data_IF_754720222877
#
_entry.id   IF_754720222877
#
_cell.length_a   1.000
_cell.length_b   1.000
_cell.length_c   1.000
_cell.angle_alpha   90.00
_cell.angle_beta   90.00
_cell.angle_gamma   90.00
#
_symmetry.space_group_name_H-M   'P 1'
#
loop_
_entity.id
_entity.type
_entity.pdbx_description
1 polymer ?
#
# COMPACT_ATOMS: atom_id res chain seq x y z
N UNK A 1 -4.19 29.04 33.91
CA UNK A 1 -3.36 28.56 32.86
C UNK A 1 -2.46 29.50 31.90
N UNK A 2 -1.21 29.35 31.20
CA UNK A 2 -0.68 30.18 30.32
C UNK A 2 -0.61 29.40 28.88
N UNK A 3 -0.54 30.02 27.89
CA UNK A 3 -0.28 29.35 26.55
C UNK A 3 0.55 28.34 26.54
N UNK A 4 1.71 28.70 27.02
CA UNK A 4 2.69 27.74 27.19
C UNK A 4 2.60 25.97 27.90
N UNK A 5 1.88 26.31 29.09
CA UNK A 5 1.51 25.74 29.77
C UNK A 5 0.59 24.37 29.16
N UNK A 6 -0.53 25.32 28.14
CA UNK A 6 -1.64 24.13 26.99
C UNK A 6 -0.94 23.51 26.25
N UNK A 7 0.05 24.04 25.64
CA UNK A 7 0.91 23.80 24.63
C UNK A 7 2.03 22.14 25.20
N UNK A 8 2.50 22.27 26.58
CA UNK A 8 3.56 21.53 26.88
C UNK A 8 2.20 20.11 27.44
N UNK A 9 1.12 20.45 27.71
CA UNK A 9 0.08 19.30 28.00
C UNK A 9 -0.55 18.84 26.22
N UNK A 10 -0.46 19.72 25.58
CA UNK A 10 -1.01 19.05 24.47
C UNK A 10 0.02 18.67 23.29
N UNK A 11 1.01 18.54 24.17
CA UNK A 11 2.50 17.98 23.42
C UNK A 11 2.73 16.49 24.34
N UNK A 12 2.52 16.81 25.42
CA UNK A 12 2.46 15.11 26.01
C UNK A 12 1.34 14.20 25.80
N UNK A 13 0.05 15.12 25.57
CA UNK A 13 -0.91 14.04 25.30
C UNK A 13 -0.88 13.59 23.67
N UNK A 14 -0.40 14.06 22.79
CA UNK A 14 -0.18 13.78 21.21
C UNK A 14 0.98 12.64 21.38
N UNK A 15 2.29 12.71 22.49
CA UNK A 15 3.55 12.00 22.01
C UNK A 15 2.68 10.45 22.83
N UNK A 16 1.97 10.47 23.70
CA UNK A 16 1.28 9.31 24.77
C UNK A 16 0.43 8.99 23.35
N UNK A 17 -0.43 9.43 23.10
CA UNK A 17 -1.09 8.67 22.02
C UNK A 17 -0.68 8.00 20.96
N UNK A 18 0.53 8.58 20.18
CA UNK A 18 1.79 8.36 19.26
C UNK A 18 2.00 6.88 19.88
N UNK A 19 2.57 6.93 21.17
CA UNK A 19 3.31 5.54 21.76
C UNK A 19 2.33 4.46 21.67
N UNK A 20 1.36 4.85 22.40
CA UNK A 20 0.10 3.92 22.58
C UNK A 20 -0.27 3.25 20.68
N UNK A 21 -0.77 4.46 19.70
CA UNK A 21 -0.74 4.25 18.21
C UNK A 21 0.26 2.64 18.29
N UNK A 22 1.80 3.25 18.58
CA UNK A 22 2.42 1.90 17.92
C UNK A 22 2.49 0.66 18.46
N UNK A 23 2.56 1.04 19.82
CA UNK A 23 1.94 -0.51 20.50
C UNK A 23 1.42 -1.10 19.94
N UNK A 24 0.12 -0.84 19.80
CA UNK A 24 -1.10 -1.53 19.56
C UNK A 24 -0.44 -1.93 17.84
N UNK A 25 -0.19 -1.12 16.57
CA UNK A 25 0.59 -1.85 15.38
C UNK A 25 1.27 -2.84 15.68
N UNK A 26 2.47 -2.72 16.94
CA UNK A 26 3.12 -3.36 17.15
C UNK A 26 3.04 -5.08 17.58
N UNK A 27 2.15 -4.68 18.51
CA UNK A 27 1.33 -6.20 19.25
C UNK A 27 0.19 -6.46 18.30
N UNK A 28 -0.21 -5.83 16.87
CA UNK A 28 -0.99 -6.72 16.19
C UNK A 28 -0.12 -7.18 14.97
N UNK A 29 1.33 -6.63 14.80
CA UNK A 29 2.10 -7.49 14.34
C UNK A 29 2.75 -8.89 14.42
N UNK A 30 3.25 -8.72 15.89
CA UNK A 30 3.67 -10.05 16.62
C UNK A 30 2.24 -10.94 16.67
N UNK A 31 0.91 -10.53 16.75
CA UNK A 31 -0.30 -11.70 16.69
C UNK A 31 -0.45 -12.21 15.37
N UNK A 32 -0.16 -11.33 14.31
CA UNK A 32 -0.37 -12.22 13.18
C UNK A 32 0.97 -12.39 12.18
N UNK A 33 2.57 -12.27 13.11
CA UNK A 33 3.53 -13.23 12.60
C UNK A 33 3.39 -14.78 12.16
N UNK A 34 4.08 -15.13 11.09
CA UNK A 34 4.26 -16.45 10.54
C UNK A 34 3.04 -17.05 10.14
N UNK A 35 1.74 -16.61 10.41
CA UNK A 35 0.58 -17.19 10.69
C UNK A 35 -0.04 -17.23 9.26
N UNK A 36 -0.72 -18.70 8.59
CA UNK A 36 -1.32 -18.82 7.38
C UNK A 36 -2.66 -18.02 7.51
N UNK A 37 -3.59 -18.22 8.69
CA UNK A 37 -4.86 -18.15 8.60
C UNK A 37 -4.80 -16.84 10.22
N UNK A 38 -5.72 -16.00 10.62
CA UNK A 38 -5.64 -15.08 11.51
C UNK A 38 -7.58 -14.26 11.26
N UNK A 39 -8.22 -13.81 12.53
CA UNK A 39 -8.93 -13.39 12.37
C UNK A 39 -8.91 -12.76 13.52
N UNK A 40 -8.41 -12.19 14.49
CA UNK A 40 -8.10 -11.87 15.77
C UNK A 40 -9.42 -10.48 16.10
N UNK A 41 -9.90 -10.49 17.08
CA UNK A 41 -10.85 -9.85 16.90
C UNK A 41 -9.86 -8.21 17.94
N UNK A 42 -10.81 -6.88 18.03
CA UNK A 42 -10.31 -5.83 18.70
C UNK A 42 -9.25 -5.94 19.71
N UNK A 43 -10.06 -6.54 21.06
CA UNK A 43 -10.22 -6.99 22.19
C UNK A 43 -8.80 -8.34 21.95
N UNK A 44 -8.83 -8.92 21.64
CA UNK A 44 -7.40 -9.51 21.38
C UNK A 44 -6.25 -8.79 20.90
N UNK A 45 -6.01 -8.25 20.00
CA UNK A 45 -5.19 -7.10 19.43
C UNK A 45 -4.83 -6.16 20.63
N UNK A 46 -5.78 -5.39 21.01
CA UNK A 46 -5.50 -4.77 22.66
C UNK A 46 -4.87 -5.59 23.28
N UNK A 47 -5.12 -7.06 23.77
CA UNK A 47 -4.53 -7.48 24.72
C UNK A 47 -2.89 -8.27 24.67
N UNK A 48 -2.89 -8.48 23.00
CA UNK A 48 -1.81 -8.77 22.25
C UNK A 48 -0.62 -7.11 22.67
N UNK A 49 -1.33 -6.11 22.95
CA UNK A 49 -0.17 -4.92 22.63
C UNK A 49 -0.59 -4.15 23.90
N UNK A 50 -0.81 -4.84 25.07
CA UNK A 50 -0.86 -4.46 26.34
C UNK A 50 -1.48 -3.74 26.73
N UNK A 51 -2.69 -3.30 25.75
CA UNK A 51 -3.64 -1.79 26.58
C UNK A 51 -5.09 -2.51 26.84
N UNK A 52 -5.70 -1.51 27.28
CA UNK A 52 -7.17 -1.85 28.05
C UNK A 52 -8.37 -1.83 26.35
N UNK A 53 -8.98 -2.64 26.32
CA UNK A 53 -9.92 -2.16 24.66
C UNK A 53 -10.56 -1.14 24.89
N UNK A 54 -10.95 0.17 25.80
CA UNK A 54 -11.04 1.29 25.91
C UNK A 54 -10.06 1.87 24.88
N UNK A 55 -9.11 1.77 24.98
CA UNK A 55 -7.50 2.68 24.83
C UNK A 55 -7.33 2.05 23.37
N UNK A 56 -7.66 1.47 22.95
CA UNK A 56 -7.82 0.75 21.32
C UNK A 56 -8.95 1.21 21.11
N UNK A 57 -10.48 1.34 21.37
CA UNK A 57 -11.29 2.02 20.92
C UNK A 57 -10.96 3.80 20.70
N UNK A 58 -10.47 3.96 21.71
CA UNK A 58 -10.00 5.95 21.67
C UNK A 58 -9.41 6.16 20.53
N UNK A 59 -7.81 5.08 20.28
CA UNK A 59 -7.38 5.37 19.43
C UNK A 59 -7.58 5.19 17.87
N UNK A 60 -8.38 4.54 17.74
CA UNK A 60 -8.88 3.59 16.08
C UNK A 60 -10.55 3.51 16.19
N UNK A 61 -10.92 4.08 15.04
CA UNK A 61 -12.26 3.87 15.00
C UNK A 61 -12.76 2.70 14.30
N UNK A 62 -12.08 1.98 14.13
CA UNK A 62 -12.39 -0.02 13.92
C UNK A 62 -11.24 -0.52 13.63
N UNK A 63 -11.79 -2.06 13.03
CA UNK A 63 -11.02 -3.19 13.38
C UNK A 63 -10.02 -2.70 11.77
N UNK A 64 -10.63 -2.39 10.47
CA UNK A 64 -10.02 -1.96 9.58
C UNK A 64 -8.84 -0.82 9.41
N UNK A 65 -9.40 -0.02 10.52
CA UNK A 65 -7.86 1.13 10.67
C UNK A 65 -7.12 0.63 11.33
N UNK A 66 -6.51 -0.39 12.36
CA UNK A 66 -5.50 -0.76 12.79
C UNK A 66 -4.90 -1.68 12.21
N UNK A 67 -5.37 -2.61 11.28
CA UNK A 67 -5.04 -3.82 10.52
C UNK A 67 -4.33 -2.94 9.64
N UNK A 68 -4.70 -2.17 8.93
CA UNK A 68 -4.41 -1.46 7.70
C UNK A 68 -3.32 -0.62 8.17
N UNK A 69 -3.10 0.43 9.02
CA UNK A 69 -1.90 0.80 9.70
C UNK A 69 -0.94 -0.14 10.13
N UNK A 70 -1.71 -1.51 10.44
CA UNK A 70 -0.18 -2.69 10.61
C UNK A 70 0.07 -3.31 9.59
N UNK A 71 -0.64 -3.64 8.30
CA UNK A 71 -0.23 -3.94 7.08
C UNK A 71 0.79 -2.25 6.79
N UNK A 72 0.41 -1.56 6.32
CA UNK A 72 1.01 -0.19 5.96
C UNK A 72 2.79 -0.17 6.70
N UNK A 73 2.91 -0.39 7.64
CA UNK A 73 3.92 -0.82 8.65
C UNK A 73 4.72 -2.44 7.90
N UNK A 74 4.10 -3.20 7.65
CA UNK A 74 4.52 -4.57 7.03
C UNK A 74 5.64 -3.78 5.59
N UNK A 75 4.55 -2.31 5.13
CA UNK A 75 4.96 -2.86 3.36
C UNK A 75 6.03 -1.20 3.15
N UNK A 76 6.13 -0.33 4.74
CA UNK A 76 7.08 0.58 4.67
C UNK A 76 8.09 0.30 4.25
N UNK A 77 9.28 0.39 4.61
CA UNK A 77 10.37 -0.81 3.95
C UNK A 77 10.44 -1.18 2.55
N UNK A 78 9.90 -0.86 1.67
CA UNK A 78 9.76 -1.14 0.00
C UNK A 78 8.76 0.23 -0.36
N UNK A 79 8.05 0.89 0.34
CA UNK A 79 7.14 1.84 -0.13
C UNK A 79 7.98 3.47 0.08
N UNK A 80 8.50 3.45 1.61
CA UNK A 80 8.93 4.71 1.61
C UNK A 80 10.18 4.95 1.38
N UNK A 81 11.27 4.01 0.80
CA UNK A 81 12.35 4.50 -0.25
C UNK A 81 11.79 5.01 -1.09
N UNK A 82 10.67 4.42 -2.21
CA UNK A 82 10.56 5.15 -3.56
C UNK A 82 9.75 6.10 -2.95
N UNK A 83 8.78 6.46 -2.57
CA UNK A 83 8.21 7.90 -1.53
C UNK A 83 9.15 9.22 -1.15
N UNK A 84 10.10 8.69 -0.27
CA UNK A 84 11.11 9.60 0.13
C UNK A 84 12.60 10.20 -1.05
N UNK A 85 12.65 8.73 -1.78
CA UNK A 85 13.76 9.34 -2.79
C UNK A 85 13.16 9.77 -3.53
N UNK A 86 11.43 10.09 -4.21
CA UNK A 86 11.12 10.87 -5.20
C UNK A 86 10.95 12.06 -4.47
N UNK A 87 10.47 12.06 -3.35
CA UNK A 87 10.37 14.10 -2.63
C UNK A 87 12.18 14.37 -2.74
N UNK A 88 12.92 13.60 -2.77
CA UNK A 88 14.51 14.17 -2.50
C UNK A 88 15.11 14.27 -3.81
N UNK A 89 14.31 13.49 -5.05
CA UNK A 89 15.21 13.82 -6.26
C UNK A 89 15.85 12.75 -6.42
N UNK A 90 15.97 11.79 -5.76
CA UNK A 90 17.22 10.77 -5.70
C UNK A 90 16.52 9.13 -6.05
N UNK A 91 15.07 8.95 -6.41
CA UNK A 91 14.05 8.06 -7.13
C UNK A 91 14.65 8.08 -8.64
N UNK A 92 15.42 6.90 -9.02
CA UNK A 92 15.70 7.47 -11.14
C UNK A 92 15.94 5.79 -11.20
N UNK A 93 15.41 4.91 -11.24
CA UNK A 93 14.94 3.83 -11.85
C UNK A 93 15.67 3.89 -13.27
N UNK A 94 16.74 2.79 -13.68
CA UNK A 94 17.11 2.89 -15.09
C UNK A 94 16.31 3.09 -16.07
N UNK A 95 15.12 1.56 -15.62
CA UNK A 95 14.07 1.12 -16.30
C UNK A 95 12.96 0.90 -15.54
N UNK A 96 11.73 2.05 -15.85
CA UNK A 96 10.73 1.98 -15.29
C UNK A 96 10.07 0.52 -15.29
N UNK A 97 9.99 0.05 -16.40
CA UNK A 97 9.52 -1.63 -16.02
C UNK A 97 9.87 -2.51 -15.22
N UNK A 98 11.30 -2.64 -15.41
CA UNK A 98 11.82 -2.89 -13.94
C UNK A 98 11.62 -3.48 -13.19
N UNK A 99 11.57 -1.80 -12.64
CA UNK A 99 11.29 -1.04 -11.64
C UNK A 99 9.44 -1.38 -11.09
N UNK A 100 8.85 -1.54 -11.67
CA UNK A 100 6.96 -1.68 -11.85
C UNK A 100 7.38 -3.37 -11.17
N UNK A 101 8.00 -4.02 -11.88
CA UNK A 101 7.83 -5.31 -11.71
C UNK A 101 8.93 -5.85 -9.94
N UNK A 102 9.66 -5.06 -10.08
CA UNK A 102 10.21 -5.21 -8.45
C UNK A 102 9.34 -4.77 -7.62
N UNK A 103 8.81 -3.47 -7.67
CA UNK A 103 7.88 -3.22 -6.96
C UNK A 103 6.70 -4.34 -6.15
N UNK A 104 5.88 -4.39 -7.66
CA UNK A 104 4.57 -5.23 -7.53
C UNK A 104 4.98 -7.01 -7.00
N UNK A 105 6.15 -7.25 -7.46
CA UNK A 105 7.12 -8.73 -7.20
C UNK A 105 6.92 -8.30 -5.28
N UNK A 106 7.71 -7.18 -4.91
CA UNK A 106 7.70 -7.30 -3.83
C UNK A 106 6.99 -7.06 -2.51
N UNK A 107 5.79 -6.13 -3.30
CA UNK A 107 4.67 -6.11 -2.90
C UNK A 107 3.76 -7.58 -2.16
N UNK A 108 3.50 -8.19 -3.32
CA UNK A 108 3.11 -9.35 -3.58
C UNK A 108 3.57 -10.75 -2.85
N UNK A 109 4.70 -10.36 -2.83
CA UNK A 109 5.55 -11.33 -1.83
C UNK A 109 5.25 -11.12 -0.35
N UNK A 110 5.33 -9.98 -0.02
CA UNK A 110 5.29 -9.33 1.91
C UNK A 110 3.71 -9.28 2.23
N UNK A 111 2.90 -9.36 0.77
CA UNK A 111 1.83 -9.78 1.51
C UNK A 111 1.45 -10.95 1.47
N UNK A 112 1.95 -11.90 0.63
CA UNK A 112 1.56 -13.17 0.64
C UNK A 112 2.49 -13.61 2.19
N UNK A 113 3.49 -13.60 2.08
CA UNK A 113 4.61 -13.96 3.37
C UNK A 113 3.72 -13.80 4.50
N UNK A 114 2.84 -12.70 4.85
CA UNK A 114 1.79 -11.79 5.73
C UNK A 114 0.20 -12.20 5.12
N UNK A 115 -0.05 -13.57 5.07
CA UNK A 115 -1.20 -13.54 4.71
C UNK A 115 -2.31 -13.47 5.60
N UNK A 116 -2.31 -13.71 6.38
CA UNK A 116 -2.89 -13.63 7.98
C UNK A 116 -3.30 -12.11 7.90
N UNK A 117 -2.66 -11.34 8.18
CA UNK A 117 -3.03 -10.02 8.07
C UNK A 117 -3.48 -9.34 6.71
N UNK A 118 -2.82 -9.60 6.04
CA UNK A 118 -3.82 -9.15 4.47
C UNK A 118 -4.82 -9.49 4.28
N UNK A 119 -5.39 -10.93 4.31
CA UNK A 119 -6.68 -11.25 4.49
C UNK A 119 -7.48 -10.70 5.69
N UNK A 120 -7.16 -10.58 7.18
CA UNK A 120 -8.02 -10.07 8.03
C UNK A 120 -8.25 -8.28 7.79
N UNK A 121 -7.45 -7.99 7.09
CA UNK A 121 -7.55 -6.45 6.85
C UNK A 121 -8.55 -6.24 5.35
N UNK A 122 -8.04 -7.30 4.30
CA UNK A 122 -9.48 -7.26 3.42
C UNK A 122 -10.73 -7.38 3.70
N UNK A 123 -10.83 -8.12 4.72
CA UNK A 123 -12.05 -8.91 5.23
C UNK A 123 -12.40 -7.40 6.30
N UNK A 124 -11.81 -7.21 7.40
CA UNK A 124 -12.43 -5.88 7.96
C UNK A 124 -13.16 -4.73 6.69
N UNK A 125 -11.92 -4.57 6.02
CA UNK A 125 -12.65 -3.45 4.85
C UNK A 125 -14.04 -3.68 4.14
N UNK A 126 -14.14 -5.36 4.22
CA UNK A 126 -15.38 -5.10 3.49
C UNK A 126 -16.46 -5.90 4.68
N UNK A 127 -16.05 -5.41 5.98
CA UNK A 127 -17.73 -5.86 6.87
C UNK A 127 -17.86 -4.17 6.83
N UNK A 128 -16.90 -3.76 6.81
CA UNK A 128 -17.21 -2.33 7.37
C UNK A 128 -18.35 -1.83 6.31
N UNK A 129 -19.65 -1.20 6.77
CA UNK A 129 -20.37 -0.85 6.27
C UNK A 129 -20.20 0.12 5.13
N UNK A 130 -20.61 0.36 3.94
CA UNK A 130 -20.49 1.41 2.74
C UNK A 130 -20.73 2.70 2.89
N UNK A 131 -21.53 3.18 4.04
CA UNK A 131 -21.90 4.52 4.26
C UNK A 131 -20.54 4.73 5.76
N UNK A 132 -20.16 3.78 6.44
CA UNK A 132 -19.26 3.98 6.90
C UNK A 132 -18.04 4.06 6.62
N UNK A 133 -17.62 3.79 5.23
CA UNK A 133 -16.43 4.00 4.65
C UNK A 133 -16.44 4.88 3.97
N UNK A 134 -15.21 5.18 4.82
CA UNK A 134 -14.84 6.85 4.51
C UNK A 134 -14.20 7.16 3.05
N UNK A 135 -14.36 5.83 2.01
CA UNK A 135 -13.96 5.57 0.58
C UNK A 135 -14.85 6.14 -0.90
N UNK A 136 -16.09 5.39 0.07
CA UNK A 136 -17.32 5.84 -0.72
C UNK A 136 -18.16 6.69 -0.86
N UNK A 137 -17.48 8.04 -0.65
CA UNK A 137 -18.18 9.00 -0.90
C UNK A 137 -17.53 9.87 -2.41
N UNK A 138 -18.48 9.20 -3.07
CA UNK A 138 -18.39 8.91 -4.55
C UNK A 138 -19.06 10.76 -5.37
N UNK A 139 -17.98 11.53 -5.56
CA UNK A 139 -18.25 12.99 -6.89
C UNK A 139 -17.11 13.79 -5.70
N UNK A 140 -15.76 13.71 -5.21
CA UNK A 140 -14.85 14.51 -4.61
C UNK A 140 -13.74 14.56 -5.48
N UNK A 141 -13.32 15.64 -5.85
CA UNK A 141 -12.72 15.51 -6.88
C UNK A 141 -10.79 15.59 -6.97
N UNK A 142 -10.22 15.46 -7.77
CA UNK A 142 -8.52 15.08 -7.41
C UNK A 142 -7.68 15.39 -6.25
N UNK A 143 -8.02 16.82 -5.87
CA UNK A 143 -7.70 17.35 -4.91
C UNK A 143 -7.67 15.96 -3.38
N UNK A 144 -8.72 15.86 -3.54
CA UNK A 144 -9.03 14.83 -2.43
C UNK A 144 -8.87 13.61 -1.94
N UNK A 145 -8.61 13.15 -3.85
CA UNK A 145 -8.44 11.72 -3.50
C UNK A 145 -7.03 11.52 -2.61
N UNK A 146 -5.53 11.92 -2.78
CA UNK A 146 -4.53 12.37 -2.32
C UNK A 146 -4.47 12.26 -0.80
N UNK A 147 -5.57 13.40 -0.45
CA UNK A 147 -5.96 13.26 1.31
C UNK A 147 -6.52 12.46 1.63
N UNK A 148 -7.19 11.37 0.52
CA UNK A 148 -7.86 10.01 0.95
C UNK A 148 -7.16 8.56 0.82
N UNK A 149 -5.92 8.96 0.44
CA UNK A 149 -5.17 7.55 -0.37
C UNK A 149 -4.93 6.83 1.10
N UNK A 150 -5.21 7.16 2.41
CA UNK A 150 -4.25 7.12 3.84
C UNK A 150 -5.71 6.26 4.08
N UNK A 151 -7.32 6.07 3.41
CA UNK A 151 -8.21 5.53 4.08
C UNK A 151 -8.96 4.96 3.14
N UNK A 152 -8.11 4.49 1.70
CA UNK A 152 -8.66 3.26 0.74
C UNK A 152 -8.05 1.73 1.57
N UNK A 153 -8.94 1.24 0.29
CA UNK A 153 -8.01 -0.53 0.58
C UNK A 153 -6.63 -0.29 -0.33
N UNK A 154 -5.98 -0.74 -0.13
CA UNK A 154 -4.76 -0.62 -0.97
C UNK A 154 -3.99 0.81 -1.20
N UNK A 155 -4.32 1.57 -0.32
CA UNK A 155 -3.61 3.48 -1.05
C UNK A 155 -2.74 3.57 -0.65
N UNK A 156 -2.21 2.97 -0.10
CA UNK A 156 -0.56 3.06 0.09
C UNK A 156 0.19 2.43 -0.75
N UNK A 157 -0.35 1.46 -1.33
CA UNK A 157 0.47 0.76 -2.32
C UNK A 157 0.46 1.37 -3.78
N UNK A 158 -0.75 2.00 -3.52
CA UNK A 158 -1.43 2.91 -5.12
C UNK A 158 -0.29 4.54 -5.01
N UNK A 159 0.02 5.13 -3.56
CA UNK A 159 1.26 5.83 -3.18
C UNK A 159 2.53 5.56 -3.95
N UNK A 160 3.12 4.39 -3.72
CA UNK A 160 4.41 3.71 -4.19
C UNK A 160 3.93 3.47 -5.71
N UNK A 161 3.17 3.45 -6.11
CA UNK A 161 2.75 2.41 -7.81
C UNK A 161 3.11 3.77 -8.63
N UNK A 162 2.33 5.16 -7.95
CA UNK A 162 1.98 6.38 -8.86
C UNK A 162 3.15 6.81 -9.01
N UNK A 163 4.64 6.72 -8.31
CA UNK A 163 6.04 6.88 -8.48
C UNK A 163 6.50 6.10 -9.28
N UNK A 164 6.03 4.85 -9.30
CA UNK A 164 7.13 3.82 -10.16
C UNK A 164 6.52 4.04 -11.52
N UNK A 165 5.26 4.67 -11.80
CA UNK A 165 4.59 4.77 -12.74
C UNK A 165 4.55 6.39 -13.48
N UNK A 166 6.03 6.74 -12.83
CA UNK A 166 6.18 8.89 -13.32
C UNK A 166 7.41 8.35 -13.77
N UNK A 167 7.77 7.23 -14.27
CA UNK A 167 9.12 6.76 -15.26
C UNK A 167 8.48 6.41 -16.58
N UNK A 168 9.35 6.35 -17.46
CA UNK A 168 9.89 6.00 -18.94
C UNK A 168 9.50 4.59 -18.58
N UNK A 169 8.93 3.71 -19.15
CA UNK A 169 8.11 3.70 -20.28
C UNK A 169 6.58 4.51 -20.34
N UNK A 170 6.41 4.65 -19.05
CA UNK A 170 4.99 5.05 -18.51
C UNK A 170 4.47 6.22 -18.57
N UNK A 171 5.42 7.08 -18.46
CA UNK A 171 5.79 8.68 -18.82
C UNK A 171 5.71 9.20 -20.28
N UNK A 172 4.63 9.72 -20.94
CA UNK A 172 5.14 9.79 -22.27
C UNK A 172 5.95 11.68 -21.82
N UNK A 173 7.62 11.52 -21.86
CA UNK A 173 8.16 12.53 -21.90
C UNK A 173 7.63 13.23 -23.14
N UNK A 174 7.13 14.40 -22.62
CA UNK A 174 6.76 15.81 -23.03
C UNK A 174 6.80 16.94 -21.79
N UNK A 175 6.81 18.02 -22.11
CA UNK A 175 7.08 19.52 -21.57
C UNK A 175 5.15 19.47 -21.17
N UNK A 176 4.74 19.16 -20.31
CA UNK A 176 3.30 19.63 -19.91
C UNK A 176 3.42 19.57 -18.29
N UNK A 177 4.10 20.16 -17.75
CA UNK A 177 3.97 20.38 -16.61
C UNK A 177 3.77 22.05 -15.85
N UNK A 178 3.53 22.32 -16.98
CA UNK A 178 2.89 23.78 -16.88
C UNK A 178 1.79 24.45 -18.09
N UNK A 179 1.04 24.78 -17.56
CA UNK A 179 -0.35 25.02 -17.79
C UNK A 179 -1.32 24.31 -18.66
N UNK A 180 -1.87 23.99 -17.52
CA UNK A 180 -3.63 23.31 -17.75
C UNK A 180 -4.48 23.53 -19.14
N UNK A 181 -4.08 23.01 -19.95
CA UNK A 181 -5.23 23.06 -21.15
C UNK A 181 -5.85 21.41 -21.65
N UNK A 182 -7.13 21.28 -21.45
CA UNK A 182 -7.85 19.93 -21.92
C UNK A 182 -8.29 20.62 -23.52
N UNK A 183 -7.41 19.85 -24.54
CA UNK A 183 -8.21 19.98 -26.29
C UNK A 183 -7.35 18.44 -26.82
N UNK A 184 -8.26 18.08 -26.87
CA UNK A 184 -7.71 16.56 -27.44
C UNK A 184 -8.33 15.42 -27.00
N UNK A 185 -8.61 14.91 -25.60
CA UNK A 185 -9.46 13.72 -25.00
C UNK A 185 -8.15 12.82 -24.71
N UNK A 186 -7.94 13.06 -23.49
CA UNK A 186 -7.49 12.15 -22.22
C UNK A 186 -5.97 11.46 -22.46
N UNK A 187 -5.23 11.43 -21.56
CA UNK A 187 -4.93 11.26 -19.98
C UNK A 187 -4.36 11.50 -19.43
N UNK A 188 -4.51 12.21 -18.31
CA UNK A 188 -3.93 12.79 -17.13
C UNK A 188 -4.67 12.11 -15.99
N UNK A 189 -5.76 11.53 -15.60
CA UNK A 189 -6.23 10.86 -14.95
C UNK A 189 -5.25 9.39 -14.06
N UNK A 190 -4.42 9.10 -14.90
CA UNK A 190 -3.83 8.10 -14.10
C UNK A 190 -3.36 8.00 -12.48
N UNK A 191 -3.01 9.16 -11.99
CA UNK A 191 -2.54 9.07 -10.81
C UNK A 191 -3.18 8.82 -9.57
N UNK A 192 -4.57 8.78 -9.38
CA UNK A 192 -5.01 7.77 -8.29
C UNK A 192 -6.08 7.13 -8.47
N UNK A 193 -7.25 7.31 -9.15
CA UNK A 193 -8.44 6.18 -8.94
C UNK A 193 -7.82 4.83 -9.74
N UNK A 194 -6.77 5.26 -11.09
CA UNK A 194 -6.39 3.83 -11.68
C UNK A 194 -5.52 3.24 -10.98
N UNK A 195 -4.86 3.70 -10.35
CA UNK A 195 -3.84 3.00 -9.15
C UNK A 195 -4.28 2.55 -8.01
N UNK A 196 -5.28 3.41 -7.67
CA UNK A 196 -6.22 2.79 -6.35
C UNK A 196 -6.66 1.26 -6.74
N UNK A 197 -7.59 1.31 -8.19
CA UNK A 197 -8.09 0.06 -8.49
C UNK A 197 -7.00 -1.15 -8.64
N UNK A 198 -6.60 -0.44 -9.60
CA UNK A 198 -5.34 -1.84 -9.40
C UNK A 198 -4.90 -2.07 -8.37
N UNK A 199 -4.32 -1.75 -7.39
CA UNK A 199 -3.72 -2.08 -5.79
C UNK A 199 -4.67 -2.71 -5.17
N UNK A 200 -6.53 -2.23 -5.32
CA UNK A 200 -7.39 -3.31 -4.86
C UNK A 200 -7.62 -4.68 -5.33
N UNK A 201 -7.71 -4.95 -7.32
CA UNK A 201 -7.70 -5.70 -7.48
C UNK A 201 -6.40 -6.69 -7.39
N UNK A 202 -5.16 -5.91 -6.80
CA UNK A 202 -4.21 -6.93 -6.30
C UNK A 202 -4.16 -7.40 -5.16
N UNK A 203 -4.90 -6.83 -4.03
CA UNK A 203 -4.92 -7.24 -2.73
C UNK A 203 -6.10 -8.58 -3.42
N UNK A 204 -7.19 -8.34 -3.88
CA UNK A 204 -8.21 -9.31 -3.77
C UNK A 204 -7.53 -10.43 -4.41
N UNK A 205 -7.00 -10.08 -5.37
CA UNK A 205 -6.15 -11.65 -6.39
C UNK A 205 -5.68 -12.61 -5.54
N UNK A 206 -4.69 -11.78 -4.39
CA UNK A 206 -4.35 -11.94 -3.25
C UNK A 206 -5.31 -12.80 -2.60
N UNK A 207 -5.98 -11.87 -1.91
CA UNK A 207 -7.32 -13.42 -1.33
C UNK A 207 -7.61 -14.38 -1.38
N UNK A 208 -8.07 -14.55 -2.91
CA UNK A 208 -8.90 -15.48 -3.50
C UNK A 208 -7.94 -16.37 -4.16
N UNK A 209 -6.68 -15.97 -3.90
CA UNK A 209 -5.19 -17.49 -4.37
C UNK A 209 -4.79 -18.17 -2.82
N UNK A 210 -5.88 -18.91 -2.36
CA UNK A 210 -5.50 -19.44 -1.32
C UNK A 210 -4.59 -20.69 -1.27
N UNK A 211 -4.84 -21.54 -2.42
CA UNK A 211 -3.78 -22.33 -2.59
C UNK A 211 -2.36 -22.67 -2.43
N UNK A 212 -2.09 -23.60 -1.77
CA UNK A 212 -0.45 -23.97 -1.15
C UNK A 212 0.00 -23.84 -3.18
N UNK A 213 -0.26 -23.38 -3.89
CA UNK A 213 0.67 -22.86 -5.21
C UNK A 213 1.90 -21.89 -5.01
N UNK A 214 2.82 -22.55 -5.23
CA UNK A 214 4.06 -21.74 -4.42
C UNK A 214 4.53 -20.80 -4.81
N UNK A 215 3.99 -20.37 -6.54
CA UNK A 215 4.20 -18.91 -6.64
C UNK A 215 3.21 -17.86 -7.07
N UNK A 216 2.42 -17.87 -6.25
CA UNK A 216 1.04 -16.78 -6.15
C UNK A 216 1.70 -15.10 -6.33
N UNK A 217 2.83 -14.85 -5.57
CA UNK A 217 3.44 -13.67 -6.33
C UNK A 217 4.01 -13.25 -7.47
N UNK A 218 4.36 -14.23 -8.06
CA UNK A 218 5.05 -13.89 -9.92
C UNK A 218 3.56 -14.19 -10.37
N UNK A 219 2.48 -15.35 -9.97
CA UNK A 219 1.72 -15.03 -10.84
C UNK A 219 0.73 -13.71 -10.81
N UNK A 220 0.15 -13.35 -9.87
CA UNK A 220 -0.37 -12.19 -9.41
C UNK A 220 0.57 -10.91 -9.67
N UNK A 221 1.70 -10.59 -9.56
CA UNK A 221 2.93 -9.59 -10.36
C UNK A 221 2.52 -9.51 -12.01
N UNK A 222 2.64 -10.68 -12.61
CA UNK A 222 2.42 -11.07 -14.12
C UNK A 222 1.51 -10.39 -14.51
N UNK A 223 -0.12 -10.61 -13.92
CA UNK A 223 -1.71 -10.40 -13.93
C UNK A 223 -1.23 -8.99 -14.40
N UNK A 224 -1.10 -8.04 -13.09
CA UNK A 224 -1.26 -6.91 -12.55
C UNK A 224 -0.49 -6.36 -13.73
N UNK A 225 1.20 -6.41 -13.91
CA UNK A 225 2.27 -5.78 -14.76
C UNK A 225 1.59 -5.78 -16.22
N UNK A 226 1.45 -7.13 -16.73
CA UNK A 226 0.76 -7.26 -17.81
C UNK A 226 -0.02 -6.17 -18.27
N UNK A 227 -1.48 -6.19 -17.00
CA UNK A 227 -2.44 -5.03 -17.16
C UNK A 227 -2.12 -3.45 -17.32
N UNK A 228 -1.22 -3.14 -16.20
CA UNK A 228 -0.43 -1.95 -17.34
C UNK A 228 0.28 -1.56 -17.92
N UNK A 229 1.16 -2.50 -18.31
CA UNK A 229 2.21 -2.26 -19.91
C UNK A 229 1.17 -1.92 -20.89
N UNK A 230 0.51 -2.96 -21.27
CA UNK A 230 -0.49 -2.95 -22.70
C UNK A 230 -0.96 -1.64 -22.48
N UNK A 231 -1.62 -1.44 -21.52
CA UNK A 231 -2.54 -0.40 -21.13
C UNK A 231 -1.61 1.15 -21.50
N UNK A 232 -0.56 1.26 -20.55
CA UNK A 232 0.60 2.53 -20.49
C UNK A 232 1.72 2.22 -21.09
N UNK A 233 2.37 1.33 -21.66
CA UNK A 233 4.09 1.12 -22.24
C UNK A 233 3.72 0.16 -23.63
N UNK A 234 3.20 0.53 -24.54
CA UNK A 234 2.63 0.10 -25.70
C UNK A 234 4.31 -0.32 -26.60
N UNK A 235 4.76 0.29 -26.82
CA UNK A 235 5.55 -0.09 -27.30
C UNK A 235 6.74 -1.36 -26.14
N UNK A 236 6.35 -2.15 -25.31
CA UNK A 236 7.00 -2.60 -24.77
C UNK A 236 6.82 -4.32 -25.05
N UNK A 237 7.13 -5.09 -25.29
CA UNK A 237 6.20 -6.55 -25.30
C UNK A 237 6.02 -7.31 -24.21
N UNK A 238 5.22 -7.52 -24.12
CA UNK A 238 4.16 -7.93 -22.99
C UNK A 238 4.87 -9.70 -23.00
N UNK A 239 5.22 -10.11 -24.02
CA UNK A 239 5.54 -11.62 -24.27
C UNK A 239 7.28 -11.59 -23.17
N UNK A 240 8.09 -10.58 -23.26
CA UNK A 240 9.40 -9.90 -22.46
C UNK A 240 8.94 -10.11 -21.15
N UNK A 241 7.89 -9.76 -20.63
CA UNK A 241 7.80 -9.41 -18.97
C UNK A 241 7.79 -10.76 -18.27
N UNK A 242 7.61 -11.84 -18.60
CA UNK A 242 7.80 -12.86 -18.08
C UNK A 242 9.30 -13.42 -17.75
N UNK A 243 10.33 -13.17 -18.04
CA UNK A 243 11.40 -13.17 -18.22
C UNK A 243 12.36 -12.39 -17.61
N UNK A 244 11.87 -10.96 -17.51
CA UNK A 244 12.20 -9.73 -16.71
C UNK A 244 11.92 -10.25 -15.23
N UNK A 245 10.47 -10.91 -15.14
CA UNK A 245 9.79 -11.07 -13.70
C UNK A 245 10.81 -12.35 -13.34
N UNK A 246 10.86 -13.14 -14.07
CA UNK A 246 12.15 -14.13 -12.92
C UNK A 246 13.45 -13.96 -13.13
N UNK A 247 14.07 -13.01 -13.39
CA UNK A 247 15.34 -12.26 -13.15
C UNK A 247 15.15 -11.66 -11.89
N UNK A 248 13.76 -11.13 -11.92
CA UNK A 248 13.79 -10.04 -10.70
C UNK A 248 13.59 -10.41 -9.32
N UNK A 249 12.28 -11.42 -9.75
CA UNK A 249 12.25 -12.71 -8.57
C UNK A 249 13.62 -13.06 -7.90
N UNK A 250 14.42 -14.09 -8.82
CA UNK A 250 15.74 -14.30 -8.53
C UNK A 250 16.75 -13.16 -7.32
N UNK A 251 16.84 -11.97 -7.88
CA UNK A 251 17.32 -10.48 -7.59
C UNK A 251 16.73 -10.46 -6.13
N UNK A 252 15.24 -10.12 -5.88
CA UNK A 252 14.71 -10.24 -4.91
C UNK A 252 15.01 -10.75 -3.95
N UNK A 253 14.67 -12.18 -4.04
CA UNK A 253 14.90 -13.13 -3.36
C UNK A 253 15.99 -13.47 -2.61
N UNK A 254 16.74 -12.96 -3.02
CA UNK A 254 18.42 -13.10 -2.84
C UNK A 254 19.06 -12.03 -1.67
N UNK A 255 18.54 -10.89 -2.02
CA UNK A 255 18.57 -9.70 -1.29
C UNK A 255 17.52 -9.98 -0.17
N UNK A 256 16.54 -10.81 -0.06
CA UNK A 256 15.81 -10.65 1.07
C UNK A 256 16.63 -12.08 2.34
N UNK A 257 17.98 -12.95 1.72
CA UNK A 257 18.67 -13.76 2.26
C UNK A 257 19.72 -13.19 3.22
N UNK A 258 19.97 -11.81 2.32
CA UNK A 258 21.53 -11.31 2.88
C UNK A 258 20.67 -9.86 4.26
N UNK A 259 19.63 -9.83 4.58
CA UNK A 259 18.88 -8.44 5.39
C UNK A 259 18.28 -9.31 6.44
N UNK A 260 17.82 -10.73 6.69
CA UNK A 260 17.75 -11.15 7.55
C UNK A 260 18.58 -12.20 8.29
#
# INVERSE_FOLDING_TARGET
>A
MTEEELNRHQRAAETKRRRTKEAIINGALELYEGLDKGDFTRDEIAEAAGVGSATLHKNFGGKYEVLKLTHERLLEPIIEPVIEGFKADTYHPKDGVDELLRFLYRVTKTCRDNRALTNAMIRAYYETPPDQRRDLIIGVGYKQLEDRLDTLLGGYIAHGLCIVLDRAPFMATGPLYGETFFEGGWISGIRGETTWEITRILLERLYHLTGGEEDVPVKVTREIANAIVDRYARDVPVVELGDRLDRIKVQVDAQDRTDG
#
